data_IF_163957223529
#
_entry.id   IF_163957223529
#
_cell.length_a   1.000
_cell.length_b   1.000
_cell.length_c   1.000
_cell.angle_alpha   90.00
_cell.angle_beta   90.00
_cell.angle_gamma   90.00
#
_symmetry.space_group_name_H-M   'P 1'
#
loop_
_entity.id
_entity.type
_entity.pdbx_description
1 polymer ?
#
# COMPACT_ATOMS: atom_id res chain seq x y z
N UNK A 1 9.00 10.43 7.45
CA UNK A 1 7.15 9.93 7.84
C UNK A 1 7.49 8.10 7.20
N UNK A 2 7.39 7.70 8.79
CA UNK A 2 7.48 6.21 8.13
C UNK A 2 5.85 5.78 7.33
N UNK A 3 6.17 5.39 6.36
CA UNK A 3 5.01 5.21 5.73
C UNK A 3 4.41 4.11 5.61
N UNK A 4 3.43 3.97 6.67
CA UNK A 4 2.84 3.12 7.52
C UNK A 4 1.49 2.76 7.09
N UNK A 5 0.63 1.81 6.92
CA UNK A 5 -0.90 1.35 6.59
C UNK A 5 -1.39 1.01 7.72
N UNK A 6 -2.07 2.01 8.37
CA UNK A 6 -2.92 2.00 9.58
C UNK A 6 -4.10 1.76 9.33
N UNK A 7 -5.40 1.22 9.43
CA UNK A 7 -6.45 0.97 9.86
C UNK A 7 -7.07 1.65 11.02
N UNK A 8 -7.72 2.24 11.18
CA UNK A 8 -8.29 3.39 12.03
C UNK A 8 -9.68 3.25 12.44
N UNK A 9 -10.14 3.13 13.64
CA UNK A 9 -11.47 3.20 14.18
C UNK A 9 -12.06 4.26 14.27
N UNK A 10 -12.50 5.31 14.00
CA UNK A 10 -13.30 6.75 14.20
C UNK A 10 -13.81 6.54 15.37
N UNK A 11 -13.70 7.63 16.24
CA UNK A 11 -14.75 8.41 16.72
C UNK A 11 -15.48 9.03 16.74
N UNK A 12 -16.68 9.38 17.35
CA UNK A 12 -17.22 10.35 17.54
C UNK A 12 -17.58 11.75 16.64
N UNK A 13 -16.18 12.17 16.71
CA UNK A 13 -15.90 13.55 16.36
C UNK A 13 -15.62 13.29 15.17
N UNK A 14 -14.37 12.53 14.52
CA UNK A 14 -13.71 11.95 13.56
C UNK A 14 -14.79 11.36 12.57
N UNK A 15 -15.60 10.82 12.83
CA UNK A 15 -16.80 9.93 11.84
C UNK A 15 -18.12 11.93 11.57
N UNK A 16 -17.82 12.42 12.43
CA UNK A 16 -18.51 14.08 11.93
C UNK A 16 -18.01 14.20 10.79
N UNK A 17 -16.72 14.98 11.11
CA UNK A 17 -16.11 15.37 10.09
C UNK A 17 -15.51 14.55 8.82
N UNK A 18 -15.40 13.54 9.07
CA UNK A 18 -15.16 12.59 7.70
C UNK A 18 -16.49 12.57 7.02
N UNK A 19 -17.83 12.36 7.66
CA UNK A 19 -19.00 12.53 6.80
C UNK A 19 -19.02 14.19 6.34
N UNK A 20 -19.16 15.34 6.72
CA UNK A 20 -19.35 16.06 6.25
C UNK A 20 -18.25 16.52 4.78
N UNK A 21 -17.03 16.55 5.20
CA UNK A 21 -16.43 16.10 3.62
C UNK A 21 -16.29 15.43 3.02
N UNK A 22 -16.34 13.91 3.44
CA UNK A 22 -16.79 12.72 2.04
C UNK A 22 -18.48 12.62 1.55
N UNK A 23 -19.36 13.22 2.29
CA UNK A 23 -20.82 13.29 1.88
C UNK A 23 -21.65 12.64 3.34
N UNK A 24 -22.73 13.13 3.58
CA UNK A 24 -23.15 12.93 4.86
C UNK A 24 -24.30 11.86 5.25
N UNK A 25 -24.55 11.16 3.28
CA UNK A 25 -25.40 10.09 3.48
C UNK A 25 -24.59 8.68 3.54
N UNK A 26 -23.16 9.09 3.63
CA UNK A 26 -22.15 7.82 3.70
C UNK A 26 -22.29 7.31 5.22
N UNK A 27 -21.85 5.66 5.27
CA UNK A 27 -21.81 4.95 6.40
C UNK A 27 -20.45 5.54 6.84
N UNK A 28 -20.19 5.76 7.60
CA UNK A 28 -18.17 6.36 7.97
C UNK A 28 -18.13 5.73 9.24
N UNK A 29 -17.39 4.80 9.47
CA UNK A 29 -16.85 4.67 10.97
C UNK A 29 -15.63 3.96 10.86
N UNK A 30 -14.28 3.92 10.02
CA UNK A 30 -13.18 3.76 9.86
C UNK A 30 -12.47 4.52 8.68
N UNK A 31 -11.73 5.07 8.67
CA UNK A 31 -10.56 5.29 8.00
C UNK A 31 -9.07 4.18 7.71
N UNK A 32 -9.19 3.80 6.40
CA UNK A 32 -7.03 3.22 5.92
C UNK A 32 -6.54 4.43 5.60
N UNK A 33 -5.56 4.70 6.84
CA UNK A 33 -4.13 5.89 6.27
C UNK A 33 -3.28 4.63 5.28
N UNK A 34 -2.89 5.45 4.43
CA UNK A 34 -2.16 4.67 3.48
C UNK A 34 -0.56 5.56 3.50
N UNK A 35 0.19 5.75 4.64
CA UNK A 35 1.31 5.96 4.23
C UNK A 35 1.04 7.94 3.84
N UNK A 36 2.15 8.61 2.71
CA UNK A 36 1.79 9.55 2.11
C UNK A 36 1.11 9.46 0.91
N UNK A 37 0.53 7.80 0.78
CA UNK A 37 -0.24 8.01 -0.53
C UNK A 37 -1.71 8.68 -0.34
N UNK A 38 -2.43 9.00 1.10
CA UNK A 38 -3.47 9.31 1.59
C UNK A 38 -4.52 8.49 2.68
N UNK A 39 -5.97 8.75 2.28
CA UNK A 39 -6.54 8.27 2.92
C UNK A 39 -7.69 7.72 2.89
N UNK A 40 -8.42 6.86 2.83
CA UNK A 40 -9.63 6.12 2.71
C UNK A 40 -10.23 6.15 3.97
N UNK A 41 -11.79 7.05 3.63
CA UNK A 41 -12.96 6.68 4.72
C UNK A 41 -13.95 5.88 4.52
N UNK A 42 -14.38 4.67 4.94
CA UNK A 42 -15.89 3.74 4.96
C UNK A 42 -16.13 3.50 6.05
N UNK A 43 -16.83 2.25 5.86
CA UNK A 43 -17.14 1.33 7.27
C UNK A 43 -15.90 0.07 7.26
N UNK A 44 -15.85 -0.31 8.37
CA UNK A 44 -15.04 -0.86 8.86
C UNK A 44 -14.81 -2.23 7.75
N UNK A 45 -15.79 -2.93 7.36
CA UNK A 45 -15.96 -3.93 6.29
C UNK A 45 -15.10 -3.61 4.72
N UNK A 46 -15.21 -2.02 4.48
CA UNK A 46 -14.55 -1.71 3.47
C UNK A 46 -13.40 -1.41 3.27
N UNK A 47 -12.65 -0.85 4.67
CA UNK A 47 -11.32 -0.32 5.09
C UNK A 47 -10.84 -1.95 5.49
N UNK A 48 -11.09 -2.34 6.05
CA UNK A 48 -10.39 -3.98 6.24
C UNK A 48 -10.24 -4.71 5.10
N UNK A 49 -11.13 -4.79 4.11
CA UNK A 49 -11.23 -4.88 2.71
C UNK A 49 -9.52 -4.98 1.88
N UNK A 50 -9.44 -3.49 1.86
CA UNK A 50 -8.30 -2.95 1.39
C UNK A 50 -7.17 -3.28 2.30
N UNK A 51 -7.46 -3.05 3.63
CA UNK A 51 -6.07 -3.19 4.34
C UNK A 51 -5.68 -4.54 4.76
N UNK A 52 -6.34 -5.96 4.39
CA UNK A 52 -5.52 -6.97 4.61
C UNK A 52 -4.83 -7.01 3.06
N UNK A 53 -5.78 -6.44 2.19
CA UNK A 53 -4.95 -6.77 0.54
C UNK A 53 -3.69 -5.90 0.51
N UNK A 54 -3.82 -4.62 0.70
CA UNK A 54 -2.51 -3.94 0.51
C UNK A 54 -1.62 -3.90 1.35
N UNK A 55 -1.25 -4.68 2.89
CA UNK A 55 -0.57 -5.12 3.26
C UNK A 55 0.18 -6.00 3.13
N UNK A 56 -0.25 -6.62 2.00
CA UNK A 56 0.70 -8.55 1.50
C UNK A 56 0.57 -7.99 -0.20
N UNK A 57 0.34 -7.23 -0.58
CA UNK A 57 0.62 -6.74 -2.08
C UNK A 57 2.14 -5.73 -2.11
N UNK A 58 1.65 -4.71 -1.51
CA UNK A 58 2.95 -3.67 -1.04
C UNK A 58 3.24 -3.65 -0.10
N UNK A 59 3.53 -5.00 0.55
CA UNK A 59 4.59 -5.17 1.56
C UNK A 59 5.72 -4.66 1.80
N UNK A 60 6.50 -4.34 0.64
CA UNK A 60 7.59 -3.66 0.81
C UNK A 60 7.53 -1.74 0.22
N UNK A 61 5.69 -1.31 0.42
CA UNK A 61 5.75 0.21 0.35
C UNK A 61 6.09 0.65 1.58
N UNK A 62 5.77 0.24 2.65
CA UNK A 62 5.25 -0.08 4.16
C UNK A 62 5.95 -0.57 5.12
N UNK A 63 6.31 0.65 6.07
CA UNK A 63 6.79 0.30 6.88
C UNK A 63 6.61 -0.36 8.15
N UNK A 64 5.39 -0.42 8.54
CA UNK A 64 4.35 -0.64 9.61
C UNK A 64 3.11 -1.14 9.01
N UNK A 65 2.68 -2.09 9.48
CA UNK A 65 0.43 -2.52 9.18
C UNK A 65 0.31 -3.03 10.69
N UNK A 66 -0.21 -2.26 10.86
CA UNK A 66 -0.98 -2.07 12.16
C UNK A 66 -2.63 -1.56 12.44
N UNK A 67 -3.44 -1.55 13.61
CA UNK A 67 -4.65 -1.24 13.63
C UNK A 67 -5.02 -0.48 14.89
N UNK A 68 -5.51 0.87 15.29
CA UNK A 68 -5.56 1.73 15.98
C UNK A 68 -7.09 2.47 16.02
N UNK A 69 -7.49 2.53 17.41
CA UNK A 69 -8.31 3.84 17.62
C UNK A 69 -7.46 5.13 18.49
N UNK A 70 -6.44 5.05 18.25
CA UNK A 70 -6.09 6.27 18.80
C UNK A 70 -4.92 6.94 17.81
N UNK A 71 -6.08 7.22 16.60
CA UNK A 71 -4.88 8.24 15.51
C UNK A 71 -5.71 9.00 15.15
N UNK A 72 -4.06 10.31 15.23
CA UNK A 72 -4.85 11.86 14.60
C UNK A 72 -4.55 11.82 13.52
N UNK A 73 -5.38 11.98 12.43
CA UNK A 73 -6.27 12.35 11.06
C UNK A 73 -5.32 13.25 10.72
N UNK A 74 -4.54 13.75 9.70
CA UNK A 74 -4.14 14.96 9.08
C UNK A 74 -5.12 15.79 8.41
N UNK A 75 -5.70 14.81 7.57
CA UNK A 75 -7.21 15.43 6.57
C UNK A 75 -8.58 14.84 7.05
N UNK A 76 -9.72 15.05 6.88
CA UNK A 76 -10.62 14.50 6.27
C UNK A 76 -11.16 14.13 4.98
N UNK A 77 -10.71 14.48 4.16
CA UNK A 77 -10.95 14.34 2.94
C UNK A 77 -10.17 12.93 2.31
N UNK A 78 -11.43 12.59 1.23
CA UNK A 78 -10.84 10.95 0.71
C UNK A 78 -9.70 11.73 -0.23
N UNK A 79 -9.06 10.24 -0.35
CA UNK A 79 -7.62 10.12 -1.86
C UNK A 79 -8.59 9.34 -2.86
N UNK A 80 -8.45 10.26 -4.16
CA UNK A 80 -9.41 9.82 -5.02
C UNK A 80 -8.54 8.79 -5.76
N UNK A 81 -7.13 8.61 -5.72
CA UNK A 81 -6.62 7.53 -6.53
C UNK A 81 -5.25 6.95 -6.03
N UNK A 82 -5.58 6.52 -4.64
CA UNK A 82 -4.52 5.45 -4.08
C UNK A 82 -4.31 4.68 -4.54
N UNK A 83 -5.02 3.58 -5.20
CA UNK A 83 -4.61 2.79 -5.35
C UNK A 83 -4.07 2.42 -6.77
N UNK A 84 -3.84 3.66 -7.63
CA UNK A 84 -2.71 3.63 -8.72
C UNK A 84 -1.45 4.14 -8.16
N UNK A 85 -1.53 4.98 -7.70
CA UNK A 85 -0.39 5.33 -7.03
C UNK A 85 0.46 4.35 -6.04
N UNK A 86 -0.12 3.64 -5.46
CA UNK A 86 0.21 2.07 -4.94
C UNK A 86 1.00 1.43 -6.44
N UNK A 87 0.03 1.09 -7.09
CA UNK A 87 0.24 0.21 -8.62
C UNK A 87 1.70 1.16 -9.15
N UNK A 88 1.75 2.16 -9.03
CA UNK A 88 3.01 2.73 -9.80
C UNK A 88 4.45 2.94 -8.86
N UNK A 89 3.74 3.01 -7.92
CA UNK A 89 5.15 3.50 -6.84
C UNK A 89 5.58 1.51 -6.20
N UNK A 90 4.77 0.78 -6.56
CA UNK A 90 5.11 -0.36 -6.51
C UNK A 90 6.10 -1.11 -8.10
N UNK A 91 5.22 -1.05 -8.71
CA UNK A 91 5.77 -1.07 -10.47
C UNK A 91 7.78 -0.77 -10.20
N UNK A 92 7.24 0.67 -9.91
CA UNK A 92 8.39 1.63 -10.17
C UNK A 92 9.89 0.96 -8.78
N UNK A 93 9.11 -0.21 -7.80
CA UNK A 93 10.55 -0.53 -6.83
C UNK A 93 10.69 -1.67 -7.45
N UNK A 94 9.86 -2.35 -8.44
CA UNK A 94 9.97 -3.95 -8.76
C UNK A 94 11.50 -3.71 -9.36
N UNK A 95 12.62 -4.81 -8.95
CA UNK A 95 13.49 -4.82 -9.81
C UNK A 95 13.64 -4.79 -11.28
N UNK A 96 14.07 -4.07 -12.09
CA UNK A 96 13.79 -3.83 -13.83
C UNK A 96 14.68 -5.41 -13.81
N UNK A 97 13.84 -6.53 -13.50
CA UNK A 97 14.64 -8.02 -14.14
C UNK A 97 15.33 -7.60 -15.11
N UNK A 98 16.22 -7.08 -15.71
CA UNK A 98 17.32 -7.72 -16.56
C UNK A 98 17.29 -9.00 -16.84
N UNK A 99 16.23 -9.55 -18.09
CA UNK A 99 16.23 -10.65 -18.17
C UNK A 99 17.20 -11.09 -18.72
N UNK A 100 18.29 -10.00 -19.33
CA UNK A 100 19.36 -10.51 -19.97
C UNK A 100 20.51 -10.43 -19.23
N UNK A 101 20.45 -9.83 -17.79
CA UNK A 101 21.80 -10.37 -17.42
C UNK A 101 22.23 -11.52 -16.85
N UNK A 102 20.72 -12.19 -16.14
CA UNK A 102 20.67 -13.32 -15.57
C UNK A 102 20.27 -14.57 -16.61
N UNK A 103 20.32 -14.20 -17.96
CA UNK A 103 20.54 -15.09 -18.93
C UNK A 103 21.80 -15.05 -19.23
N UNK A 104 22.18 -13.96 -19.56
CA UNK A 104 23.49 -13.84 -20.08
C UNK A 104 24.77 -14.36 -19.14
N UNK A 105 24.50 -14.23 -17.90
CA UNK A 105 25.41 -15.01 -16.89
C UNK A 105 24.73 -16.25 -16.67
N UNK A 106 23.83 -17.44 -16.94
CA UNK A 106 23.70 -18.39 -16.95
C UNK A 106 24.32 -19.52 -18.23
N UNK A 107 24.34 -18.25 -19.28
CA UNK A 107 24.86 -19.09 -20.63
C UNK A 107 26.46 -18.83 -20.88
N UNK A 108 26.76 -17.68 -20.20
CA UNK A 108 28.52 -17.37 -20.02
C UNK A 108 28.65 -18.94 -18.77
N UNK A 109 28.38 -19.28 -18.04
CA UNK A 109 28.66 -20.10 -16.82
C UNK A 109 28.45 -21.40 -17.70
N UNK A 110 27.68 -22.08 -18.18
CA UNK A 110 27.32 -23.10 -19.13
C UNK A 110 28.06 -23.41 -20.38
N UNK A 111 28.92 -21.90 -20.70
CA UNK A 111 29.59 -22.27 -21.82
C UNK A 111 31.09 -22.03 -21.55
N UNK A 112 31.22 -21.77 -20.55
CA UNK A 112 32.68 -21.72 -19.75
C UNK A 112 33.01 -23.39 -18.97
N UNK A 113 31.28 -23.94 -18.77
CA UNK A 113 31.67 -25.08 -18.37
C UNK A 113 31.49 -26.50 -19.20
N UNK A 114 31.33 -26.13 -20.78
CA UNK A 114 31.72 -27.23 -21.54
C UNK A 114 33.02 -27.01 -22.35
N UNK A 115 33.49 -25.98 -22.48
CA UNK A 115 34.19 -25.51 -23.02
C UNK A 115 36.24 -25.85 -21.89
N UNK A 116 35.95 -26.09 -20.62
CA UNK A 116 37.02 -25.98 -19.77
C UNK A 116 36.51 -27.51 -19.15
N UNK A 117 36.06 -28.14 -19.43
CA UNK A 117 36.53 -30.39 -19.07
C UNK A 117 36.05 -30.29 -17.95
N UNK A 118 34.89 -30.61 -16.97
CA UNK A 118 35.14 -31.99 -16.92
C UNK A 118 33.77 -32.82 -17.67
#
# INVERSE_FOLDING_TARGET
MENDLVLVTLDAEQIAKAKEENGKRKRITHALVVGNYGVMFGTEKQCMKYYSVWKNIFKDLFGKCYETDQYHLATYTSSDNVVMDLIEESDRRKPKIDFIEEAVKREKKGFWSKLLGR
#
